data_IF_698746700903
#
_entry.id   IF_698746700903
#
_cell.length_a   1.000
_cell.length_b   1.000
_cell.length_c   1.000
_cell.angle_alpha   90.00
_cell.angle_beta   90.00
_cell.angle_gamma   90.00
#
_symmetry.space_group_name_H-M   'P 1'
#
loop_
_entity.id
_entity.type
_entity.pdbx_description
1 polymer ?
#
# COMPACT_ATOMS: atom_id res chain seq x y z
N UNK A 1 23.23 19.38 -19.12
CA UNK A 1 22.51 19.72 -17.73
C UNK A 1 23.09 18.23 -16.85
N UNK A 2 23.77 18.53 -15.79
CA UNK A 2 23.97 17.60 -13.98
C UNK A 2 22.66 17.37 -13.40
N UNK A 3 22.35 16.56 -13.03
CA UNK A 3 21.40 16.86 -12.06
C UNK A 3 21.76 15.66 -11.01
N UNK A 4 21.82 16.47 -9.88
CA UNK A 4 22.10 15.39 -8.41
C UNK A 4 20.36 15.18 -7.67
N UNK A 5 20.46 13.87 -7.33
CA UNK A 5 18.86 13.90 -6.54
C UNK A 5 18.74 12.47 -5.79
N UNK A 6 18.74 12.15 -4.70
CA UNK A 6 17.89 11.39 -3.91
C UNK A 6 17.02 10.44 -4.21
N UNK A 7 17.03 9.64 -5.25
CA UNK A 7 16.49 8.69 -5.63
C UNK A 7 16.77 7.22 -5.43
N UNK A 8 15.88 6.08 -5.44
CA UNK A 8 15.58 4.76 -4.64
C UNK A 8 16.65 4.05 -5.65
N UNK A 9 16.23 4.08 -6.71
CA UNK A 9 17.59 3.50 -8.10
C UNK A 9 17.27 3.96 -9.34
N UNK A 10 17.76 3.05 -10.57
CA UNK A 10 17.95 3.30 -11.99
C UNK A 10 16.24 3.56 -12.56
N UNK A 11 15.45 2.35 -11.76
CA UNK A 11 13.84 2.40 -12.79
C UNK A 11 13.36 3.59 -12.07
N UNK A 12 13.47 4.45 -11.34
CA UNK A 12 12.93 5.73 -10.68
C UNK A 12 13.76 6.32 -11.48
N UNK A 13 15.11 6.37 -12.20
CA UNK A 13 15.76 7.40 -12.84
C UNK A 13 14.97 7.47 -14.08
N UNK A 14 14.61 6.46 -14.44
CA UNK A 14 13.74 6.54 -15.98
C UNK A 14 12.48 7.13 -16.07
N UNK A 15 11.46 7.10 -15.15
CA UNK A 15 10.57 8.36 -15.00
C UNK A 15 10.97 9.14 -14.68
N UNK A 16 12.30 9.30 -13.56
CA UNK A 16 12.46 11.00 -13.75
C UNK A 16 12.91 11.66 -15.52
N UNK A 17 13.44 10.41 -15.92
CA UNK A 17 14.33 10.95 -16.77
C UNK A 17 12.62 11.47 -17.72
N UNK A 18 11.84 10.65 -18.35
CA UNK A 18 10.61 10.99 -19.23
C UNK A 18 9.93 12.73 -18.89
N UNK A 19 10.13 12.85 -16.97
CA UNK A 19 9.12 13.84 -17.04
C UNK A 19 10.14 15.15 -17.25
N UNK A 20 11.80 15.00 -16.85
CA UNK A 20 12.82 16.20 -17.35
C UNK A 20 12.78 16.44 -19.07
N UNK A 21 12.67 15.13 -19.50
CA UNK A 21 12.65 15.78 -21.18
C UNK A 21 11.50 16.70 -22.04
N UNK A 22 10.38 16.05 -20.91
CA UNK A 22 9.17 16.92 -21.31
C UNK A 22 9.31 18.26 -21.13
N UNK A 23 9.86 18.64 -19.53
CA UNK A 23 10.03 20.01 -19.37
C UNK A 23 11.26 21.01 -20.37
N UNK A 24 12.32 20.44 -20.74
CA UNK A 24 13.49 20.89 -20.81
C UNK A 24 13.92 21.06 -22.42
N UNK A 25 12.73 20.19 -23.05
CA UNK A 25 12.94 20.17 -24.68
C UNK A 25 14.67 19.92 -25.20
N UNK A 26 15.07 19.13 -24.11
CA UNK A 26 16.91 18.62 -24.48
C UNK A 26 16.82 17.57 -25.18
N UNK A 27 17.67 16.88 -26.34
CA UNK A 27 18.04 15.67 -26.14
C UNK A 27 18.60 14.82 -25.05
N UNK A 28 18.44 13.27 -25.22
CA UNK A 28 18.56 13.04 -23.38
C UNK A 28 20.15 12.62 -23.45
N UNK A 29 21.11 12.40 -24.31
CA UNK A 29 22.65 13.03 -24.77
C UNK A 29 22.63 13.49 -23.17
N UNK A 30 22.35 15.25 -23.64
CA UNK A 30 22.62 16.19 -23.20
C UNK A 30 22.07 16.43 -21.73
N UNK A 31 21.65 15.59 -20.79
CA UNK A 31 20.97 15.03 -19.48
C UNK A 31 21.35 14.07 -18.92
N UNK A 32 21.94 14.32 -17.80
CA UNK A 32 23.16 13.40 -17.40
C UNK A 32 22.21 13.31 -15.58
N UNK A 33 21.45 12.21 -15.36
CA UNK A 33 20.80 12.21 -13.74
C UNK A 33 21.99 11.25 -13.04
N UNK A 34 21.99 11.84 -11.75
CA UNK A 34 23.34 11.16 -11.07
C UNK A 34 22.17 11.01 -9.02
N UNK A 35 22.14 9.79 -8.73
CA UNK A 35 21.31 9.38 -7.67
C UNK A 35 22.62 9.40 -6.75
N UNK A 36 22.81 10.38 -5.80
CA UNK A 36 23.91 9.88 -4.53
C UNK A 36 23.17 9.20 -3.62
N UNK A 37 23.41 8.55 -2.68
CA UNK A 37 23.35 8.25 -1.33
C UNK A 37 21.91 9.02 -0.93
N UNK A 38 20.73 7.92 -0.69
CA UNK A 38 19.66 7.93 -0.30
C UNK A 38 19.00 7.98 1.13
N UNK A 39 18.81 8.94 2.28
CA UNK A 39 18.67 8.33 3.57
C UNK A 39 17.06 7.84 3.32
N UNK A 40 17.15 7.02 2.82
CA UNK A 40 15.23 5.99 2.57
C UNK A 40 15.04 7.30 2.00
N UNK A 41 12.91 6.49 1.55
CA UNK A 41 12.35 7.16 1.01
C UNK A 41 11.02 6.48 1.03
N UNK A 42 10.50 5.24 1.45
CA UNK A 42 9.25 4.72 1.75
C UNK A 42 8.29 4.39 0.70
N UNK A 43 9.07 5.07 -0.57
CA UNK A 43 7.69 5.30 -1.96
C UNK A 43 7.39 6.73 -2.24
N UNK A 44 8.10 7.64 -0.79
CA UNK A 44 7.90 9.28 -1.71
C UNK A 44 8.64 9.91 -2.50
N UNK A 45 9.80 9.02 -2.43
CA UNK A 45 11.15 9.57 -3.38
C UNK A 45 10.72 8.94 -4.77
N UNK A 46 9.40 8.35 -5.42
CA UNK A 46 9.13 8.41 -6.55
C UNK A 46 8.25 9.43 -7.79
N UNK A 47 7.92 10.43 -6.80
CA UNK A 47 7.54 11.52 -7.23
C UNK A 47 8.56 12.48 -7.20
N UNK A 48 8.19 13.78 -8.62
CA UNK A 48 9.37 13.90 -9.19
C UNK A 48 9.58 15.86 -9.10
N UNK A 49 8.51 16.30 -8.28
CA UNK A 49 8.24 17.66 -8.49
C UNK A 49 9.34 18.76 -8.14
N UNK A 50 9.68 18.72 -6.88
CA UNK A 50 11.02 18.85 -6.53
C UNK A 50 12.65 19.02 -7.60
N UNK A 51 12.36 18.09 -8.51
CA UNK A 51 13.38 17.88 -9.20
C UNK A 51 12.85 19.01 -10.81
N UNK A 52 11.80 18.58 -10.92
CA UNK A 52 11.29 19.40 -12.04
C UNK A 52 11.36 20.79 -11.65
N UNK A 53 11.15 21.20 -10.65
CA UNK A 53 11.46 22.73 -10.00
C UNK A 53 12.48 23.24 -10.06
N UNK A 54 13.86 22.12 -9.23
CA UNK A 54 14.82 22.25 -9.68
C UNK A 54 15.50 22.89 -11.22
N UNK A 55 14.97 21.62 -11.79
CA UNK A 55 15.38 22.30 -13.78
C UNK A 55 15.19 23.49 -13.63
N UNK A 56 13.64 23.90 -13.87
CA UNK A 56 12.90 25.16 -14.13
C UNK A 56 13.91 26.38 -13.57
N UNK A 57 13.92 26.27 -12.20
CA UNK A 57 14.84 27.36 -11.75
C UNK A 57 16.62 27.64 -12.52
N UNK A 58 16.86 26.60 -12.40
CA UNK A 58 18.44 26.20 -12.81
C UNK A 58 18.23 27.00 -14.44
N UNK A 59 17.08 26.68 -15.69
CA UNK A 59 17.44 27.25 -17.11
C UNK A 59 16.63 28.62 -16.94
N UNK A 60 16.13 28.91 -16.18
CA UNK A 60 15.70 30.50 -16.02
C UNK A 60 16.71 31.15 -15.12
N UNK A 61 17.41 30.79 -13.86
CA UNK A 61 18.46 31.79 -13.42
C UNK A 61 19.42 31.35 -14.63
N UNK A 62 20.32 30.74 -15.42
CA UNK A 62 20.96 30.16 -16.14
C UNK A 62 22.69 29.92 -15.14
N UNK A 63 22.04 29.12 -14.23
CA UNK A 63 22.92 28.80 -12.97
C UNK A 63 22.75 27.62 -12.59
N UNK A 64 23.63 26.69 -11.94
CA UNK A 64 23.71 25.45 -10.80
C UNK A 64 22.83 26.13 -9.79
N UNK A 65 21.49 25.40 -9.58
CA UNK A 65 20.80 25.65 -8.42
C UNK A 65 20.56 24.08 -7.27
N UNK A 66 20.68 24.49 -6.20
CA UNK A 66 20.31 23.10 -5.12
C UNK A 66 19.05 23.83 -4.61
N UNK A 67 17.70 22.92 -5.25
CA UNK A 67 16.85 23.07 -4.26
C UNK A 67 16.51 22.18 -3.02
N UNK A 68 16.51 22.97 -2.01
CA UNK A 68 16.65 21.87 -0.90
C UNK A 68 14.69 22.64 -0.27
N UNK A 69 13.93 21.09 -0.33
CA UNK A 69 12.64 21.27 0.69
C UNK A 69 12.72 21.63 2.11
N UNK A 70 11.78 22.49 2.40
CA UNK A 70 11.66 22.02 4.18
C UNK A 70 10.97 20.76 4.77
N UNK A 71 10.83 20.55 5.69
CA UNK A 71 10.34 19.85 6.35
C UNK A 71 8.49 19.62 5.88
N UNK A 72 8.12 21.13 6.27
CA UNK A 72 6.99 21.67 6.08
C UNK A 72 6.66 21.38 4.30
N UNK A 73 7.25 21.49 3.30
CA UNK A 73 7.34 21.61 2.20
C UNK A 73 7.23 19.88 1.55
N UNK A 74 7.71 19.06 2.17
CA UNK A 74 7.76 17.75 2.04
C UNK A 74 6.58 17.41 2.59
N UNK A 75 6.15 17.46 3.12
CA UNK A 75 4.29 17.40 4.03
C UNK A 75 3.26 17.98 3.16
N UNK A 76 3.52 18.89 2.33
CA UNK A 76 2.97 19.52 1.77
C UNK A 76 2.88 19.06 0.12
N UNK A 77 3.81 18.92 0.07
CA UNK A 77 3.82 18.55 -1.57
C UNK A 77 4.49 17.19 -2.51
N UNK A 78 4.67 16.06 -1.44
CA UNK A 78 4.63 14.86 -1.44
C UNK A 78 3.06 14.51 -1.55
N UNK A 79 3.33 12.80 -1.77
CA UNK A 79 2.12 11.94 -2.23
C UNK A 79 1.94 11.36 -0.62
N UNK A 80 0.84 11.08 -0.06
CA UNK A 80 0.08 10.39 1.44
C UNK A 80 -0.33 9.06 0.49
N UNK A 81 0.17 7.92 1.56
CA UNK A 81 -1.02 6.65 1.44
C UNK A 81 -2.40 7.38 1.49
N UNK A 82 -2.89 6.95 0.34
CA UNK A 82 -4.43 6.63 -0.05
C UNK A 82 -5.73 6.32 1.16
N UNK A 83 -6.28 7.00 1.75
CA UNK A 83 -7.54 7.15 2.07
C UNK A 83 -8.31 5.69 1.95
N UNK A 84 -8.87 4.74 2.87
CA UNK A 84 -9.65 3.73 1.91
C UNK A 84 -11.11 3.42 2.48
N UNK A 85 -12.11 2.92 1.89
CA UNK A 85 -13.21 2.07 2.70
C UNK A 85 -12.96 0.83 1.78
N UNK A 86 -12.98 0.36 2.52
CA UNK A 86 -12.88 -1.49 2.75
C UNK A 86 -14.05 -2.14 3.12
N UNK A 87 -14.86 -2.73 2.34
CA UNK A 87 -16.09 -3.24 2.55
C UNK A 87 -16.02 -4.94 2.40
N UNK A 88 -16.26 -5.55 3.25
CA UNK A 88 -16.43 -6.99 3.27
C UNK A 88 -17.70 -7.52 3.83
N UNK A 89 -18.01 -8.75 2.84
CA UNK A 89 -19.31 -9.67 2.72
C UNK A 89 -18.71 -11.13 3.12
N UNK A 90 -19.55 -11.78 3.98
CA UNK A 90 -18.55 -13.04 4.21
C UNK A 90 -19.56 -13.76 4.92
N UNK A 91 -19.32 -15.84 4.08
CA UNK A 91 -20.57 -16.43 4.77
C UNK A 91 -19.57 -17.64 5.65
N UNK A 92 -20.22 -18.04 6.60
CA UNK A 92 -19.59 -19.27 7.12
C UNK A 92 -20.29 -20.23 7.31
N UNK A 93 -19.78 -21.85 7.46
CA UNK A 93 -20.41 -22.64 7.94
C UNK A 93 -20.50 -22.76 9.21
N UNK A 94 -21.30 -23.61 10.02
CA UNK A 94 -21.67 -24.07 11.69
C UNK A 94 -20.38 -24.76 12.07
N UNK A 95 -19.45 -25.42 10.59
CA UNK A 95 -18.09 -25.51 11.23
C UNK A 95 -17.22 -25.10 10.82
N UNK A 96 -17.37 -23.67 10.80
CA UNK A 96 -16.48 -22.45 10.60
C UNK A 96 -15.29 -22.35 9.49
N UNK A 97 -16.10 -23.46 8.35
CA UNK A 97 -15.59 -22.97 7.02
C UNK A 97 -15.64 -21.37 6.31
N UNK A 98 -15.10 -21.24 5.91
CA UNK A 98 -15.33 -19.68 4.63
C UNK A 98 -16.24 -20.59 3.26
N UNK A 99 -17.21 -19.90 3.19
CA UNK A 99 -17.93 -20.21 1.85
C UNK A 99 -18.37 -19.48 1.10
N UNK A 100 -18.40 -17.88 1.50
CA UNK A 100 -18.52 -16.74 0.86
C UNK A 100 -17.43 -15.61 1.16
N UNK A 101 -17.05 -14.68 0.08
CA UNK A 101 -16.19 -13.36 0.58
C UNK A 101 -16.39 -12.84 -0.76
N UNK A 102 -16.90 -11.22 -0.33
CA UNK A 102 -17.89 -10.00 -1.25
C UNK A 102 -16.45 -9.02 -0.56
N UNK A 103 -15.26 -8.28 -1.16
CA UNK A 103 -14.45 -7.78 -0.93
C UNK A 103 -14.70 -6.23 -1.68
N UNK A 104 -15.29 -5.34 -1.49
CA UNK A 104 -15.05 -3.98 -2.14
C UNK A 104 -14.53 -3.13 -1.59
N UNK A 105 -13.19 -2.33 -2.38
CA UNK A 105 -12.53 -1.65 -2.33
C UNK A 105 -13.11 -0.01 -2.31
N UNK A 106 -12.86 0.96 -2.18
CA UNK A 106 -12.88 2.40 -2.64
C UNK A 106 -12.06 3.21 -1.80
N UNK A 107 -11.14 4.16 -2.89
CA UNK A 107 -10.31 5.05 -2.29
C UNK A 107 -8.86 4.57 -2.87
N UNK A 108 -8.58 3.49 -3.25
CA UNK A 108 -7.14 2.89 -3.00
C UNK A 108 -7.32 1.76 -4.48
N UNK A 109 -5.67 0.64 -4.50
CA UNK A 109 -6.08 -0.17 -5.20
C UNK A 109 -6.40 -1.07 -4.83
N UNK A 110 -6.59 -2.62 -5.40
CA UNK A 110 -6.35 -4.35 -4.74
C UNK A 110 -5.09 -4.32 -4.36
N UNK A 111 -3.99 -4.35 -4.57
CA UNK A 111 -2.59 -4.49 -4.09
C UNK A 111 -2.93 -5.28 -2.73
N UNK A 112 -2.77 -6.59 -2.43
CA UNK A 112 -2.88 -7.28 -1.52
C UNK A 112 -4.31 -7.59 -1.55
N UNK A 113 -5.10 -7.58 -1.68
CA UNK A 113 -6.57 -7.68 -1.62
C UNK A 113 -6.99 -9.31 -1.67
N UNK A 114 -6.48 -9.80 -2.61
CA UNK A 114 -6.40 -10.90 -3.25
C UNK A 114 -6.08 -12.15 -2.15
N UNK A 115 -7.59 -12.87 -2.08
CA UNK A 115 -7.81 -13.97 -1.09
C UNK A 115 -6.85 -15.16 -1.46
N UNK A 116 -6.22 -15.44 -0.47
CA UNK A 116 -5.55 -16.70 -0.13
C UNK A 116 -5.97 -17.68 0.21
N UNK A 117 -7.07 -17.58 1.45
CA UNK A 117 -8.07 -18.78 2.46
C UNK A 117 -8.61 -19.23 1.08
N UNK A 118 -8.75 -20.46 0.95
CA UNK A 118 -9.54 -21.69 0.36
C UNK A 118 -11.60 -21.13 0.51
N UNK A 119 -11.74 -20.67 -0.62
CA UNK A 119 -13.47 -20.04 -0.46
C UNK A 119 -14.06 -20.12 -1.69
N UNK A 120 -14.64 -20.61 -2.11
CA UNK A 120 -15.33 -21.36 -3.26
C UNK A 120 -15.94 -19.79 -4.24
N UNK A 121 -16.51 -19.29 -3.41
CA UNK A 121 -17.49 -18.12 -3.76
C UNK A 121 -17.23 -17.05 -3.19
N UNK A 122 -15.93 -16.20 -4.36
CA UNK A 122 -15.52 -14.91 -3.90
C UNK A 122 -15.34 -14.10 -5.00
N UNK A 123 -15.38 -12.94 -4.75
CA UNK A 123 -15.49 -11.73 -5.52
C UNK A 123 -14.65 -10.52 -4.97
N UNK A 124 -14.00 -9.48 -5.46
CA UNK A 124 -13.04 -8.97 -5.17
C UNK A 124 -13.48 -7.43 -6.37
N UNK A 125 -13.77 -6.46 -5.94
CA UNK A 125 -13.83 -5.21 -6.54
C UNK A 125 -13.39 -4.35 -6.42
N UNK A 126 -12.92 -3.23 -7.16
CA UNK A 126 -11.77 -2.19 -7.06
C UNK A 126 -12.23 -0.67 -7.80
N UNK A 127 -12.88 0.25 -6.54
CA UNK A 127 -13.13 1.52 -7.26
C UNK A 127 -11.91 2.27 -6.71
N UNK A 128 -11.08 2.37 -7.89
CA UNK A 128 -9.75 3.14 -7.50
C UNK A 128 -10.14 4.67 -8.43
N UNK A 129 -9.44 5.53 -8.12
CA UNK A 129 -9.30 7.11 -8.52
C UNK A 129 -8.11 6.85 -8.28
N UNK A 130 -7.33 7.15 -9.75
CA UNK A 130 -5.90 7.37 -10.04
C UNK A 130 -5.70 8.76 -9.62
N UNK A 131 -4.89 8.93 -9.00
CA UNK A 131 -3.94 10.07 -9.09
C UNK A 131 -4.72 11.28 -9.45
N UNK A 132 -4.91 12.28 -8.20
CA UNK A 132 -5.19 13.74 -8.41
C UNK A 132 -6.16 13.95 -9.92
N UNK A 133 -7.73 13.30 -9.34
CA UNK A 133 -8.39 13.79 -10.90
C UNK A 133 -9.89 14.19 -9.78
N UNK A 134 -10.42 13.33 -9.03
CA UNK A 134 -12.01 13.02 -8.64
C UNK A 134 -12.24 13.47 -7.41
N UNK A 135 -11.65 14.42 -6.35
CA UNK A 135 -11.70 15.29 -5.49
C UNK A 135 -11.82 14.15 -4.18
N UNK A 136 -11.79 12.86 -4.44
CA UNK A 136 -11.66 11.86 -3.10
C UNK A 136 -10.75 12.70 -2.08
N UNK A 137 -9.37 12.89 -2.43
CA UNK A 137 -8.50 13.13 -1.78
C UNK A 137 -8.40 14.40 -1.84
N UNK A 138 -7.85 15.59 -0.55
CA UNK A 138 -7.81 16.48 -0.41
C UNK A 138 -6.06 16.94 -0.94
N UNK A 139 -5.40 15.73 -0.54
CA UNK A 139 -3.75 16.22 -1.26
C UNK A 139 -3.30 14.76 -2.31
N UNK A 140 -2.03 14.83 -2.81
CA UNK A 140 -1.81 13.81 -3.63
C UNK A 140 -1.75 12.67 -2.99
N UNK A 141 -1.81 11.35 -3.50
CA UNK A 141 -1.98 10.13 -2.93
C UNK A 141 -0.98 9.53 -4.23
N UNK A 142 0.04 8.43 -3.11
CA UNK A 142 1.02 7.80 -4.29
C UNK A 142 1.72 6.58 -3.13
N UNK A 143 2.65 5.90 -3.70
CA UNK A 143 3.33 4.70 -2.92
C UNK A 143 3.72 5.25 -1.56
N UNK A 144 3.36 4.16 -0.89
CA UNK A 144 3.93 3.97 0.92
C UNK A 144 4.01 2.50 0.34
N UNK A 145 5.16 2.45 1.86
CA UNK A 145 5.58 1.01 1.78
C UNK A 145 4.85 -0.11 2.02
N UNK A 146 4.98 -1.36 0.98
CA UNK A 146 3.63 -1.73 0.64
C UNK A 146 2.18 -1.05 0.18
N UNK A 147 2.51 -0.71 -1.09
CA UNK A 147 1.24 0.57 -1.61
C UNK A 147 0.11 -0.55 -1.80
N UNK A 148 -1.29 0.20 -0.91
CA UNK A 148 -2.39 -0.68 -1.32
C UNK A 148 -2.23 -2.14 0.24
N UNK A 149 -1.48 -3.21 -0.39
CA UNK A 149 -1.58 -3.89 0.77
C UNK A 149 -1.28 -3.95 2.09
N UNK A 150 -0.97 -3.01 2.47
CA UNK A 150 -1.11 -3.10 4.22
C UNK A 150 -2.39 -2.56 4.72
N UNK A 151 -3.27 -1.34 3.87
CA UNK A 151 -4.73 -1.33 3.97
C UNK A 151 -5.48 -2.74 4.09
N UNK A 152 -5.28 -3.23 2.58
CA UNK A 152 -5.94 -4.58 2.03
C UNK A 152 -5.80 -5.54 3.24
N UNK A 153 -4.61 -5.79 3.60
CA UNK A 153 -4.14 -6.71 4.85
C UNK A 153 -4.63 -7.05 5.91
N UNK A 154 -4.74 -5.68 6.44
CA UNK A 154 -5.13 -5.19 8.22
C UNK A 154 -6.77 -5.20 7.74
N UNK A 155 -7.53 -4.98 6.79
CA UNK A 155 -8.91 -5.34 6.53
C UNK A 155 -9.35 -6.54 6.20
N UNK A 156 -8.70 -7.53 5.33
CA UNK A 156 -8.72 -8.67 5.71
C UNK A 156 -9.33 -9.95 6.69
N UNK A 157 -7.32 -9.09 7.15
CA UNK A 157 -6.87 -10.13 8.99
C UNK A 157 -8.17 -9.69 9.83
N UNK A 158 -8.62 -8.35 10.02
CA UNK A 158 -9.26 -8.10 11.08
C UNK A 158 -10.75 -8.80 10.89
N UNK A 159 -11.24 -8.56 9.57
CA UNK A 159 -12.47 -9.58 9.76
C UNK A 159 -12.16 -10.73 9.35
N UNK A 160 -11.31 -11.48 9.12
CA UNK A 160 -10.95 -13.33 9.44
C UNK A 160 -10.87 -13.06 10.96
N UNK A 161 -10.15 -12.13 11.83
CA UNK A 161 -10.23 -12.57 13.72
C UNK A 161 -12.09 -11.86 13.92
N UNK A 162 -12.73 -11.67 13.15
CA UNK A 162 -14.24 -11.14 13.39
C UNK A 162 -15.10 -12.76 13.05
N UNK A 163 -14.59 -13.14 12.14
CA UNK A 163 -15.06 -14.19 11.68
C UNK A 163 -14.73 -15.51 12.29
N UNK A 164 -13.24 -15.93 12.84
CA UNK A 164 -13.14 -16.35 14.27
C UNK A 164 -13.52 -16.31 15.61
N UNK A 165 -14.10 -15.31 15.90
CA UNK A 165 -14.85 -14.96 17.03
C UNK A 165 -16.41 -15.81 16.76
N UNK A 166 -16.71 -15.12 15.65
CA UNK A 166 -18.02 -15.73 15.65
C UNK A 166 -18.00 -16.96 15.36
N UNK A 167 -17.25 -18.26 14.32
CA UNK A 167 -17.22 -19.29 14.94
C UNK A 167 -16.97 -19.80 16.23
N UNK A 168 -16.97 -18.99 17.38
CA UNK A 168 -16.35 -19.64 18.38
C UNK A 168 -14.89 -20.26 18.40
N UNK A 169 -13.86 -19.87 17.73
CA UNK A 169 -12.59 -20.63 17.18
C UNK A 169 -11.49 -19.46 17.61
N UNK A 170 -9.96 -20.44 18.25
CA UNK A 170 -9.20 -19.59 17.98
C UNK A 170 -8.89 -18.87 16.98
N UNK A 171 -8.29 -17.73 16.75
CA UNK A 171 -7.93 -17.37 15.28
C UNK A 171 -6.70 -17.32 14.57
N UNK A 172 -6.02 -18.41 15.16
CA UNK A 172 -4.70 -19.14 14.39
C UNK A 172 -5.23 -20.33 13.46
N UNK A 173 -5.98 -21.15 14.87
CA UNK A 173 -6.91 -22.68 14.29
C UNK A 173 -7.71 -21.78 13.27
N UNK A 174 -8.10 -20.83 13.32
CA UNK A 174 -9.32 -20.34 12.34
C UNK A 174 -8.33 -20.67 10.88
N UNK A 175 -7.01 -19.99 10.78
CA UNK A 175 -6.72 -19.77 9.79
C UNK A 175 -6.33 -20.76 9.17
N UNK A 176 -5.83 -21.97 10.23
CA UNK A 176 -5.25 -22.62 9.87
C UNK A 176 -6.28 -23.54 9.01
N UNK A 177 -7.40 -23.74 9.52
CA UNK A 177 -8.16 -24.70 9.33
C UNK A 177 -8.82 -23.95 7.70
N UNK A 178 -8.62 -22.67 7.50
CA UNK A 178 -9.44 -22.18 6.12
C UNK A 178 -7.64 -22.18 4.84
N UNK A 179 -6.75 -22.20 5.54
CA UNK A 179 -5.18 -21.82 4.51
C UNK A 179 -5.58 -23.32 4.09
N UNK A 180 -4.70 -23.31 2.49
CA UNK A 180 -4.19 -24.47 1.87
C UNK A 180 -3.11 -24.36 1.04
N UNK A 181 -2.33 -23.17 1.48
CA UNK A 181 -0.83 -22.84 1.15
C UNK A 181 0.22 -23.26 2.67
N UNK A 182 0.77 -24.25 2.21
CA UNK A 182 1.59 -25.31 3.26
C UNK A 182 2.58 -24.14 3.56
N UNK A 183 3.40 -23.49 3.26
CA UNK A 183 4.06 -21.98 3.50
C UNK A 183 3.44 -21.39 4.04
N UNK A 184 2.51 -20.57 3.87
CA UNK A 184 1.81 -19.67 5.17
C UNK A 184 1.31 -20.56 6.14
N UNK A 185 1.17 -21.57 6.16
CA UNK A 185 0.82 -22.71 7.25
C UNK A 185 2.05 -23.02 8.45
N UNK A 186 3.08 -22.98 7.26
CA UNK A 186 4.22 -23.43 8.53
C UNK A 186 4.53 -21.90 8.80
N UNK A 187 4.52 -21.03 8.39
CA UNK A 187 4.89 -19.48 8.92
C UNK A 187 3.92 -19.34 10.20
N UNK A 188 2.90 -19.26 9.79
CA UNK A 188 2.00 -18.77 11.01
C UNK A 188 1.80 -19.71 12.29
N UNK A 189 2.48 -21.04 12.11
CA UNK A 189 2.71 -22.43 13.08
C UNK A 189 4.34 -21.90 13.93
N UNK A 190 4.79 -21.45 13.15
CA UNK A 190 6.59 -21.27 13.97
C UNK A 190 6.30 -19.80 14.30
N UNK A 191 5.72 -19.09 14.35
CA UNK A 191 5.53 -18.16 14.49
C UNK A 191 4.73 -18.26 16.28
N UNK A 192 3.66 -18.91 16.13
CA UNK A 192 2.63 -19.46 17.16
C UNK A 192 3.66 -19.73 18.36
N UNK A 193 4.42 -20.89 17.68
CA UNK A 193 5.40 -21.21 18.90
C UNK A 193 6.91 -20.74 19.11
N UNK A 194 7.17 -19.85 18.59
CA UNK A 194 8.33 -18.86 19.21
C UNK A 194 7.62 -17.89 20.15
N UNK A 195 6.33 -17.09 19.69
CA UNK A 195 5.48 -16.43 20.61
C UNK A 195 5.26 -17.36 21.46
N UNK A 196 5.05 -18.35 21.58
CA UNK A 196 4.21 -19.36 23.28
C UNK A 196 3.00 -18.87 23.41
N UNK A 197 2.05 -18.98 21.96
CA UNK A 197 1.30 -18.72 22.01
C UNK A 197 0.04 -19.89 21.95
N UNK A 198 -0.56 -19.65 23.60
CA UNK A 198 -1.72 -20.86 23.98
C UNK A 198 -3.38 -20.23 23.35
N UNK A 199 -3.69 -21.25 22.42
CA UNK A 199 -5.49 -21.04 22.05
C UNK A 199 -6.16 -20.87 23.10
N UNK A 200 -6.76 -19.79 22.75
CA UNK A 200 -8.13 -19.16 23.38
C UNK A 200 -9.07 -18.38 22.16
N UNK A 201 -10.28 -19.06 22.57
CA UNK A 201 -11.74 -17.97 21.99
C UNK A 201 -11.16 -16.56 22.65
N UNK A 202 -11.66 -15.78 21.70
CA UNK A 202 -11.44 -14.23 21.82
C UNK A 202 -12.63 -13.89 22.70
N UNK A 203 -11.42 -12.62 23.46
CA UNK A 203 -12.50 -12.77 24.92
C UNK A 203 -13.54 -11.69 25.06
N UNK A 204 -13.84 -11.36 23.88
CA UNK A 204 -15.20 -10.52 23.79
C UNK A 204 -15.66 -10.34 22.41
N UNK A 205 -17.10 -10.70 22.02
CA UNK A 205 -17.58 -10.06 21.01
C UNK A 205 -17.80 -8.37 20.99
N UNK A 206 -17.83 -7.98 22.13
CA UNK A 206 -17.94 -6.32 22.37
C UNK A 206 -16.53 -5.90 21.96
N UNK A 207 -17.00 -4.64 20.64
CA UNK A 207 -16.33 -3.74 20.17
C UNK A 207 -16.01 -4.01 18.97
N UNK A 208 -16.06 -5.12 18.35
CA UNK A 208 -16.65 -5.57 16.79
C UNK A 208 -17.85 -4.88 16.46
N UNK A 209 -18.16 -3.91 15.63
CA UNK A 209 -18.97 -3.35 14.96
C UNK A 209 -19.16 -3.65 13.75
N UNK A 210 -19.23 -4.74 13.35
CA UNK A 210 -19.48 -5.08 12.01
C UNK A 210 -21.34 -5.68 12.10
N UNK A 211 -22.29 -5.16 11.62
CA UNK A 211 -23.62 -5.43 11.11
C UNK A 211 -23.55 -6.32 9.95
N UNK A 212 -23.68 -7.86 10.49
CA UNK A 212 -23.67 -9.04 9.32
C UNK A 212 -25.41 -9.05 9.71
N UNK A 213 -26.15 -8.79 8.36
CA UNK A 213 -27.39 -9.22 8.04
C UNK A 213 -27.43 -10.33 7.76
#
# INVERSE_FOLDING_TARGET
>A
MRFYRSVRNVAVQVCLFNHILGELNMPIENIRVIAPFVGGGFGGKISNGQAIQAVKLAKIAKKPVQLVWSRADEFFYDTFRPAAVVKIKSGLTDSGKIVSWDYSIYGMGGRGAQLFYNVPHHRTSVSRNLRNGDGMHPFATGPWRAPDNNTNSFARESHIDVMANRAEMDPLEFRLKNLTDERMRGVLKAAAEKFGWTPAKAPSSRGFEGRIR
#
